data_IF_796337978560
#
_entry.id   IF_796337978560
#
_cell.length_a   1.000
_cell.length_b   1.000
_cell.length_c   1.000
_cell.angle_alpha   90.00
_cell.angle_beta   90.00
_cell.angle_gamma   90.00
#
_symmetry.space_group_name_H-M   'P 1'
#
loop_
_entity.id
_entity.type
_entity.pdbx_description
1 polymer ?
#
# COMPACT_ATOMS: atom_id res chain seq x y z
N UNK A 1 70.64 -24.33 26.37
CA UNK A 1 69.46 -23.64 27.28
C UNK A 1 69.28 -22.41 26.74
N UNK A 2 67.83 -21.89 25.72
CA UNK A 2 66.35 -22.76 25.86
C UNK A 2 65.76 -22.82 24.39
N UNK A 3 65.43 -23.55 23.79
CA UNK A 3 64.25 -23.39 22.39
C UNK A 3 63.01 -22.91 22.76
N UNK A 4 62.59 -21.70 22.04
CA UNK A 4 61.34 -21.40 21.90
C UNK A 4 60.85 -21.72 20.36
N UNK A 5 59.72 -22.64 20.19
CA UNK A 5 59.39 -23.29 19.18
C UNK A 5 58.39 -22.49 18.63
N UNK A 6 58.49 -22.99 16.92
CA UNK A 6 57.54 -22.24 16.12
C UNK A 6 55.37 -22.57 16.20
N UNK A 7 55.13 -21.58 16.45
CA UNK A 7 53.58 -21.42 15.57
C UNK A 7 53.38 -20.24 14.84
N UNK A 8 52.51 -20.28 13.73
CA UNK A 8 51.39 -19.10 13.24
C UNK A 8 50.27 -19.32 13.87
N UNK A 9 49.52 -18.47 13.59
CA UNK A 9 47.72 -18.60 13.87
C UNK A 9 47.64 -16.89 13.80
N UNK A 10 46.54 -16.29 13.34
CA UNK A 10 45.18 -16.91 12.27
C UNK A 10 45.06 -15.91 11.21
N UNK A 11 44.48 -16.68 10.64
CA UNK A 11 43.23 -16.30 9.51
C UNK A 11 42.42 -15.13 10.09
N UNK A 12 42.00 -13.78 9.90
CA UNK A 12 40.97 -13.09 9.78
C UNK A 12 39.34 -14.01 9.79
N UNK A 13 38.53 -14.23 10.39
CA UNK A 13 37.62 -14.75 10.37
C UNK A 13 36.51 -14.47 8.89
N UNK A 14 36.22 -15.94 8.45
CA UNK A 14 35.16 -15.90 7.25
C UNK A 14 34.01 -14.92 7.82
N UNK A 15 33.88 -13.73 7.85
CA UNK A 15 32.45 -13.40 7.54
C UNK A 15 31.02 -14.22 6.89
N UNK A 16 30.28 -14.59 8.29
CA UNK A 16 28.84 -15.74 8.39
C UNK A 16 28.37 -15.08 7.19
N UNK A 17 28.23 -14.99 5.66
CA UNK A 17 27.74 -14.64 5.09
C UNK A 17 26.33 -15.54 4.77
N UNK A 18 25.48 -15.42 6.11
CA UNK A 18 24.19 -16.17 5.75
C UNK A 18 23.59 -15.49 5.16
N UNK A 19 23.56 -15.99 3.56
CA UNK A 19 22.72 -15.41 2.43
C UNK A 19 21.44 -16.18 3.15
N UNK A 20 20.61 -15.32 3.32
CA UNK A 20 19.10 -15.29 4.29
C UNK A 20 18.52 -15.13 2.41
N UNK A 21 18.22 -15.98 1.90
CA UNK A 21 17.51 -16.40 0.26
C UNK A 21 15.95 -15.91 1.31
N UNK A 22 16.36 -14.30 0.30
CA UNK A 22 14.61 -13.42 0.52
C UNK A 22 13.86 -14.46 0.04
N UNK A 23 12.97 -14.56 0.76
CA UNK A 23 11.84 -15.74 0.18
C UNK A 23 10.94 -14.74 -0.80
N UNK A 24 10.78 -15.34 -1.84
CA UNK A 24 9.72 -14.66 -2.59
C UNK A 24 8.43 -14.73 -2.23
N UNK A 25 7.70 -13.97 -2.04
CA UNK A 25 6.11 -14.13 -1.78
C UNK A 25 5.19 -13.02 -2.44
N UNK A 26 4.14 -13.55 -3.30
CA UNK A 26 3.35 -12.92 -4.40
C UNK A 26 1.88 -13.39 -4.13
N UNK A 27 1.30 -12.71 -3.72
CA UNK A 27 -0.70 -12.69 -4.28
C UNK A 27 -0.81 -12.65 -5.47
N UNK A 28 -1.26 -13.85 -5.79
CA UNK A 28 -1.88 -13.63 -7.37
C UNK A 28 -3.21 -13.31 -7.48
N UNK A 29 -3.81 -12.37 -8.19
CA UNK A 29 -5.10 -12.60 -8.26
C UNK A 29 -5.47 -11.21 -7.34
N UNK A 30 -4.90 -10.38 -6.86
CA UNK A 30 -5.36 -9.30 -6.08
C UNK A 30 -6.07 -8.44 -6.91
N UNK A 31 -7.30 -8.01 -6.47
CA UNK A 31 -7.93 -7.29 -7.56
C UNK A 31 -7.02 -5.55 -7.61
N UNK A 32 -6.97 -5.33 -9.23
CA UNK A 32 -6.80 -4.07 -9.16
C UNK A 32 -8.12 -3.06 -9.39
N UNK A 33 -8.09 -2.06 -7.98
CA UNK A 33 -8.84 -0.96 -8.49
C UNK A 33 -8.54 0.78 -8.94
N UNK A 34 -9.06 1.50 -9.48
CA UNK A 34 -8.88 2.87 -10.02
C UNK A 34 -9.05 3.49 -8.49
N UNK A 35 -8.42 4.63 -8.14
CA UNK A 35 -9.03 5.13 -7.55
C UNK A 35 -10.07 6.27 -8.25
N UNK A 36 -10.13 6.73 -9.01
CA UNK A 36 -10.95 6.74 -10.58
C UNK A 36 -11.85 5.58 -10.53
N UNK A 37 -12.82 6.23 -11.92
CA UNK A 37 -13.65 5.17 -12.01
C UNK A 37 -13.39 3.93 -12.60
N UNK A 38 -12.27 4.57 -14.06
CA UNK A 38 -11.94 3.45 -14.89
C UNK A 38 -10.56 4.06 -15.27
N UNK A 39 -9.40 2.67 -15.03
CA UNK A 39 -8.23 2.56 -14.92
C UNK A 39 -7.96 3.16 -15.92
N UNK A 40 -8.52 3.44 -17.20
CA UNK A 40 -7.75 3.81 -18.35
C UNK A 40 -8.56 5.33 -18.52
N UNK A 41 -8.56 6.12 -17.72
CA UNK A 41 -8.88 7.67 -17.15
C UNK A 41 -7.77 8.20 -16.36
N UNK A 42 -6.96 7.57 -15.79
CA UNK A 42 -5.98 8.06 -14.73
C UNK A 42 -5.22 8.74 -15.51
N UNK A 43 -4.40 8.50 -16.71
CA UNK A 43 -3.83 9.53 -17.17
C UNK A 43 -4.52 11.09 -18.22
N UNK A 44 -5.69 10.83 -18.11
CA UNK A 44 -6.16 12.41 -18.53
C UNK A 44 -6.62 12.89 -17.39
N UNK A 45 -6.79 12.29 -16.20
CA UNK A 45 -6.84 13.16 -15.14
C UNK A 45 -5.46 13.76 -14.45
N UNK A 46 -4.55 13.17 -14.55
CA UNK A 46 -3.38 13.26 -13.61
C UNK A 46 -2.19 14.27 -14.72
N UNK A 47 -2.57 14.19 -16.09
CA UNK A 47 -1.59 14.71 -17.17
C UNK A 47 -2.44 15.68 -17.84
N UNK A 48 -3.60 15.87 -17.83
CA UNK A 48 -4.46 16.24 -18.41
C UNK A 48 -5.22 17.34 -18.01
N UNK A 49 -5.35 17.47 -16.55
CA UNK A 49 -5.96 17.83 -15.45
C UNK A 49 -7.73 17.69 -15.86
N UNK A 50 -8.06 16.95 -16.74
CA UNK A 50 -9.20 16.46 -17.41
C UNK A 50 -10.44 16.16 -15.76
N UNK A 51 -11.74 16.69 -16.20
CA UNK A 51 -12.88 16.70 -14.94
C UNK A 51 -12.63 15.09 -14.57
N UNK A 52 -12.46 14.54 -13.65
CA UNK A 52 -12.91 13.26 -13.11
C UNK A 52 -14.34 12.59 -13.07
N UNK A 53 -15.17 13.16 -13.12
CA UNK A 53 -17.09 13.36 -13.54
C UNK A 53 -17.00 13.11 -15.24
N UNK A 54 -15.97 13.10 -15.89
CA UNK A 54 -16.16 13.12 -17.39
C UNK A 54 -15.79 11.49 -17.24
N UNK A 55 -15.05 10.60 -16.72
CA UNK A 55 -15.09 9.61 -16.55
C UNK A 55 -16.42 8.79 -16.57
N UNK A 56 -16.99 7.92 -17.33
CA UNK A 56 -18.14 7.17 -17.40
C UNK A 56 -18.09 6.23 -16.71
N UNK A 57 -17.53 6.04 -15.98
CA UNK A 57 -17.31 4.74 -14.63
C UNK A 57 -17.51 5.54 -13.45
N UNK A 58 -17.43 6.64 -13.14
CA UNK A 58 -17.14 7.30 -11.92
C UNK A 58 -18.38 6.81 -11.01
N UNK A 59 -19.43 6.57 -11.56
CA UNK A 59 -20.82 6.16 -10.71
C UNK A 59 -20.54 4.91 -10.02
N UNK A 60 -19.28 3.90 -10.61
CA UNK A 60 -19.50 2.82 -9.69
C UNK A 60 -19.11 2.70 -8.77
N UNK A 61 -18.35 3.79 -8.46
CA UNK A 61 -17.78 4.22 -6.90
C UNK A 61 -18.91 4.71 -5.93
N UNK A 62 -20.58 4.75 -6.02
CA UNK A 62 -21.03 4.51 -5.17
C UNK A 62 -21.59 6.29 -5.13
N UNK A 63 -20.53 7.13 -5.66
CA UNK A 63 -21.39 8.19 -5.43
C UNK A 63 -22.38 9.09 -5.85
N UNK A 64 -23.43 10.03 -5.41
CA UNK A 64 -24.41 10.55 -6.04
C UNK A 64 -24.34 11.61 -6.86
N UNK A 65 -23.54 12.80 -6.58
CA UNK A 65 -23.26 13.94 -6.55
C UNK A 65 -21.82 14.13 -7.26
N UNK A 66 -21.84 14.59 -8.05
CA UNK A 66 -20.43 14.93 -8.97
C UNK A 66 -19.50 15.78 -8.26
N UNK A 67 -19.87 16.71 -7.57
CA UNK A 67 -18.87 17.62 -6.52
C UNK A 67 -18.77 16.72 -5.64
N UNK A 68 -19.26 16.11 -4.90
CA UNK A 68 -18.62 14.96 -3.93
C UNK A 68 -17.38 14.11 -4.44
N UNK A 69 -17.70 13.81 -5.65
CA UNK A 69 -16.65 12.46 -6.54
C UNK A 69 -15.47 13.27 -6.59
N UNK A 70 -15.56 14.53 -7.43
CA UNK A 70 -14.51 15.32 -7.62
C UNK A 70 -13.73 15.89 -6.40
N UNK A 71 -14.82 16.02 -5.58
CA UNK A 71 -13.70 16.88 -4.27
C UNK A 71 -12.81 14.98 -3.95
N UNK A 72 -13.55 13.91 -3.03
CA UNK A 72 -12.92 12.96 -2.45
C UNK A 72 -12.06 12.26 -3.22
N UNK A 73 -12.23 12.16 -4.52
CA UNK A 73 -11.58 10.88 -5.17
C UNK A 73 -10.05 10.88 -5.49
N UNK A 74 -9.82 12.15 -5.32
CA UNK A 74 -7.81 12.30 -5.52
C UNK A 74 -7.48 12.05 -4.40
N UNK A 75 -8.02 11.60 -2.99
CA UNK A 75 -7.64 11.71 -1.78
C UNK A 75 -8.22 9.77 -1.57
N UNK A 76 -8.72 9.32 -1.99
CA UNK A 76 -9.33 7.98 -1.62
C UNK A 76 -8.34 7.00 -2.27
N UNK A 77 -6.81 7.12 -2.21
CA UNK A 77 -5.90 5.85 -2.84
C UNK A 77 -5.96 4.89 -1.44
N UNK A 78 -6.17 5.34 -0.24
CA UNK A 78 -6.12 4.39 0.72
C UNK A 78 -7.01 3.79 1.19
N UNK A 79 -8.55 3.99 0.80
CA UNK A 79 -9.39 3.09 0.78
C UNK A 79 -9.53 2.59 -0.39
N UNK A 80 -9.17 3.05 -1.84
CA UNK A 80 -9.21 2.12 -3.09
C UNK A 80 -8.10 1.05 -2.34
N UNK A 81 -6.96 0.93 -2.04
CA UNK A 81 -5.89 -0.10 -1.63
C UNK A 81 -7.08 -1.31 -0.87
N UNK A 82 -7.37 -0.62 -0.04
CA UNK A 82 -8.16 -1.20 0.91
C UNK A 82 -9.17 -2.08 0.43
N UNK A 83 -10.28 -1.52 -0.57
CA UNK A 83 -10.79 -1.86 -0.87
C UNK A 83 -10.75 -3.30 -2.29
N UNK A 84 -9.17 -3.12 -2.66
CA UNK A 84 -8.59 -4.13 -3.41
C UNK A 84 -8.56 -5.18 -2.57
N UNK A 85 -7.96 -5.18 -0.99
CA UNK A 85 -7.65 -6.34 0.16
C UNK A 85 -8.32 -6.95 0.29
N UNK A 86 -9.95 -6.32 0.75
CA UNK A 86 -11.06 -6.44 1.34
C UNK A 86 -12.08 -7.43 -0.03
N UNK A 87 -11.86 -7.23 -1.53
CA UNK A 87 -11.64 -8.30 -2.09
C UNK A 87 -11.21 -9.23 -2.50
N UNK A 88 -9.70 -8.96 -2.31
CA UNK A 88 -9.18 -10.31 -2.53
C UNK A 88 -9.35 -11.31 -1.51
N UNK A 89 -9.91 -11.28 -0.19
CA UNK A 89 -10.22 -11.56 0.87
C UNK A 89 -11.63 -12.36 0.85
N UNK A 90 -12.22 -11.84 0.04
CA UNK A 90 -13.85 -12.05 -0.01
C UNK A 90 -14.43 -11.47 1.03
N UNK A 91 -14.49 -10.31 1.64
CA UNK A 91 -14.98 -9.60 2.97
C UNK A 91 -15.77 -8.80 2.28
N UNK A 92 -17.07 -8.86 2.45
CA UNK A 92 -18.29 -7.63 1.51
C UNK A 92 -17.72 -6.27 2.28
N UNK A 93 -18.02 -5.24 1.45
CA UNK A 93 -18.00 -3.73 1.72
C UNK A 93 -19.53 -3.37 0.69
N UNK A 94 -19.46 -1.91 1.49
CA UNK A 94 -20.63 -0.87 0.53
C UNK A 94 -19.21 -0.54 -0.38
N UNK A 95 -19.76 0.11 -1.60
CA UNK A 95 -19.28 0.61 -2.31
C UNK A 95 -18.75 1.95 -1.79
N UNK A 96 -17.29 2.20 -2.40
CA UNK A 96 -16.45 3.38 -1.96
C UNK A 96 -17.28 4.64 -1.17
N UNK A 97 -18.15 5.11 -1.61
CA UNK A 97 -18.93 6.48 -1.23
C UNK A 97 -19.53 6.10 0.08
N UNK A 98 -19.93 4.97 0.34
CA UNK A 98 -20.58 4.30 1.55
C UNK A 98 -19.08 4.44 2.49
N UNK A 99 -18.08 3.61 1.92
CA UNK A 99 -17.37 2.70 2.39
C UNK A 99 -16.67 4.51 3.06
N UNK A 100 -16.29 5.49 2.39
CA UNK A 100 -15.83 6.56 2.67
C UNK A 100 -16.37 7.20 4.31
N UNK A 101 -18.48 7.18 3.98
CA UNK A 101 -18.97 8.08 4.58
C UNK A 101 -18.87 7.34 6.42
N UNK A 102 -18.36 5.84 6.52
CA UNK A 102 -18.43 4.88 7.28
C UNK A 102 -16.94 5.58 7.92
N UNK A 103 -15.85 5.51 7.30
CA UNK A 103 -14.40 6.10 7.46
C UNK A 103 -14.28 7.45 8.49
N UNK A 104 -15.17 8.71 7.65
CA UNK A 104 -15.50 9.78 8.08
C UNK A 104 -15.72 9.93 9.71
N UNK A 105 -17.24 9.00 9.78
CA UNK A 105 -17.52 8.94 11.18
C UNK A 105 -16.57 8.39 11.99
N UNK A 106 -15.77 7.51 11.88
CA UNK A 106 -14.67 6.97 12.24
C UNK A 106 -13.27 7.54 12.77
N UNK A 107 -13.21 8.95 11.95
CA UNK A 107 -12.49 9.75 12.13
C UNK A 107 -11.03 9.47 11.09
N UNK A 108 -11.16 8.79 10.36
CA UNK A 108 -10.34 7.99 9.14
C UNK A 108 -9.56 9.27 8.29
N UNK A 109 -10.49 9.97 8.03
CA UNK A 109 -10.42 11.21 7.13
C UNK A 109 -11.04 12.49 8.15
N UNK A 110 -10.51 13.57 7.94
CA UNK A 110 -10.73 14.69 8.56
C UNK A 110 -10.61 16.02 7.75
N UNK A 111 -11.36 16.75 7.89
CA UNK A 111 -11.71 17.75 7.09
C UNK A 111 -11.01 19.20 7.81
N UNK A 112 -10.31 19.72 7.04
CA UNK A 112 -9.31 20.86 7.75
C UNK A 112 -10.32 22.55 7.75
N UNK A 113 -10.34 23.25 8.83
CA UNK A 113 -11.10 24.57 8.49
C UNK A 113 -10.92 25.32 7.20
N UNK A 114 -9.38 24.74 6.27
CA UNK A 114 -9.13 25.33 5.14
C UNK A 114 -10.05 25.15 3.76
N UNK A 115 -10.41 23.96 4.11
CA UNK A 115 -11.52 23.32 2.92
C UNK A 115 -10.81 22.03 2.49
N UNK A 116 -9.61 21.47 3.32
CA UNK A 116 -8.92 21.04 3.27
C UNK A 116 -8.54 19.51 3.49
N UNK A 117 -8.72 18.58 3.23
CA UNK A 117 -8.47 17.41 4.00
C UNK A 117 -7.47 16.46 4.28
N UNK A 118 -7.08 15.98 5.75
CA UNK A 118 -5.97 15.40 6.52
C UNK A 118 -5.86 14.28 5.60
N UNK A 119 -4.60 13.37 4.55
CA UNK A 119 -4.74 12.05 4.53
C UNK A 119 -5.25 11.18 5.51
N UNK A 120 -5.47 9.85 4.83
CA UNK A 120 -5.79 8.94 5.61
C UNK A 120 -4.64 8.84 6.74
N UNK A 121 -6.02 9.09 8.11
CA UNK A 121 -5.00 8.95 9.51
C UNK A 121 -4.92 7.35 9.92
N UNK A 122 -3.55 6.58 10.40
CA UNK A 122 -3.67 5.09 10.17
C UNK A 122 -3.94 4.75 11.40
N UNK A 123 -4.27 5.61 12.59
CA UNK A 123 -4.76 4.79 14.12
C UNK A 123 -5.77 4.54 13.71
N UNK A 124 -6.80 5.95 13.66
CA UNK A 124 -8.22 5.58 13.39
C UNK A 124 -8.69 4.75 12.16
N UNK A 125 -7.94 4.82 11.21
CA UNK A 125 -8.22 3.64 10.03
C UNK A 125 -8.22 2.05 10.43
N UNK A 126 -7.17 2.07 11.40
CA UNK A 126 -6.57 1.03 11.98
C UNK A 126 -7.58 0.25 12.75
N UNK A 127 -8.21 1.15 14.12
CA UNK A 127 -9.49 0.77 14.61
C UNK A 127 -10.26 0.43 14.03
N UNK A 128 -10.41 1.15 13.07
CA UNK A 128 -12.13 0.72 12.39
C UNK A 128 -11.54 -0.14 10.95
N UNK A 129 -10.53 -0.57 10.42
CA UNK A 129 -10.81 -1.85 9.91
C UNK A 129 -10.98 -3.00 10.59
N UNK A 130 -10.47 -3.18 11.55
CA UNK A 130 -10.45 -4.01 12.78
C UNK A 130 -12.50 -4.05 13.18
N UNK A 131 -12.29 -3.20 13.98
CA UNK A 131 -14.01 -3.02 14.33
C UNK A 131 -15.00 -3.62 12.83
N UNK A 132 -14.61 -3.02 11.95
CA UNK A 132 -15.73 -3.18 10.75
C UNK A 132 -15.29 -4.33 9.86
N UNK A 133 -14.21 -4.89 9.95
CA UNK A 133 -14.06 -6.34 8.63
C UNK A 133 -13.12 -7.03 9.21
N UNK A 134 -12.90 -7.15 10.52
CA UNK A 134 -11.93 -7.94 11.20
C UNK A 134 -10.87 -7.96 10.79
N UNK A 135 -10.13 -7.19 10.14
CA UNK A 135 -8.89 -6.78 9.33
C UNK A 135 -7.96 -5.84 10.94
N UNK A 136 -6.53 -6.91 11.27
CA UNK A 136 -6.03 -6.43 11.93
C UNK A 136 -4.90 -5.78 11.17
N UNK A 137 -4.73 -4.26 11.74
CA UNK A 137 -3.73 -3.23 10.99
C UNK A 137 -2.70 -3.15 11.92
N UNK A 138 -1.30 -3.39 11.54
CA UNK A 138 -0.17 -2.84 12.13
C UNK A 138 0.63 -1.76 11.60
N UNK A 139 0.49 -0.44 12.18
CA UNK A 139 1.08 0.68 11.95
C UNK A 139 2.69 0.52 11.98
N UNK A 140 3.21 0.99 10.72
CA UNK A 140 4.47 0.81 10.85
C UNK A 140 5.34 2.35 10.47
N UNK A 141 6.13 2.74 11.14
CA UNK A 141 6.37 4.05 11.06
C UNK A 141 8.11 4.26 11.21
N UNK A 142 9.26 5.12 10.54
CA UNK A 142 10.44 4.93 10.13
C UNK A 142 10.99 3.31 9.65
N UNK A 143 10.18 2.63 8.77
CA UNK A 143 10.81 1.93 8.38
C UNK A 143 11.18 2.15 6.85
N UNK A 144 12.23 0.98 6.33
CA UNK A 144 12.53 0.98 4.99
C UNK A 144 11.44 0.64 3.78
N UNK A 145 11.79 0.25 3.10
CA UNK A 145 10.64 -0.45 2.05
C UNK A 145 10.84 -1.93 2.12
N UNK A 146 12.25 -2.11 2.17
CA UNK A 146 12.31 -3.70 2.08
C UNK A 146 11.73 -4.39 3.54
N UNK A 147 11.89 -3.39 4.68
CA UNK A 147 11.40 -4.02 5.83
C UNK A 147 9.94 -3.64 6.13
N UNK A 148 9.19 -2.60 5.13
CA UNK A 148 7.70 -3.16 5.08
C UNK A 148 7.24 -3.87 4.14
N UNK A 149 7.64 -4.01 3.24
CA UNK A 149 7.81 -5.09 2.54
C UNK A 149 7.76 -7.09 3.11
N UNK A 150 8.67 -7.00 4.02
CA UNK A 150 9.16 -8.32 4.39
C UNK A 150 7.35 -8.34 4.96
N UNK A 151 6.50 -7.92 5.82
CA UNK A 151 5.68 -8.00 6.44
C UNK A 151 4.20 -8.66 5.32
N UNK A 152 4.30 -8.48 3.97
CA UNK A 152 3.74 -9.33 3.76
C UNK A 152 4.02 -10.74 3.28
N UNK A 153 2.60 -12.10 4.06
CA UNK A 153 2.86 -12.95 4.38
C UNK A 153 1.52 -13.41 4.02
N UNK A 154 1.45 -14.55 4.12
CA UNK A 154 0.07 -15.76 3.43
C UNK A 154 -1.41 -15.06 3.57
N UNK A 155 -1.60 -14.20 5.12
CA UNK A 155 -2.58 -13.80 5.10
C UNK A 155 -2.68 -12.28 5.80
N UNK A 156 -1.56 -11.83 4.63
CA UNK A 156 -1.18 -9.88 4.81
C UNK A 156 -0.71 -9.58 3.78
N UNK A 157 -1.33 -8.24 3.66
CA UNK A 157 -0.99 -7.06 2.58
C UNK A 157 -0.57 -6.29 3.02
N UNK A 158 0.24 -5.38 2.45
CA UNK A 158 0.98 -4.03 2.83
C UNK A 158 0.61 -3.08 2.39
N UNK A 159 -0.46 -1.59 2.90
CA UNK A 159 -0.37 -0.41 2.06
C UNK A 159 1.35 0.03 2.73
N UNK A 160 1.71 1.33 2.00
CA UNK A 160 3.13 2.07 1.94
C UNK A 160 2.41 3.24 1.22
N UNK A 161 2.98 3.86 2.16
CA UNK A 161 3.13 5.67 1.73
C UNK A 161 4.13 5.57 0.88
N UNK A 162 3.70 6.64 -0.60
CA UNK A 162 4.38 7.07 -1.46
C UNK A 162 4.65 8.56 -1.84
N UNK A 163 5.17 8.93 -2.52
CA UNK A 163 4.76 10.41 -3.03
C UNK A 163 3.80 9.67 -4.51
N UNK A 164 3.28 10.53 -4.93
CA UNK A 164 2.22 10.26 -6.55
C UNK A 164 3.47 10.51 -7.93
N UNK A 165 4.44 10.97 -7.28
CA UNK A 165 5.47 10.65 -8.06
C UNK A 165 6.05 9.12 -8.81
N UNK A 166 5.35 8.02 -8.05
CA UNK A 166 5.87 6.63 -8.36
C UNK A 166 5.00 6.26 -9.75
N UNK A 167 4.05 7.10 -9.97
CA UNK A 167 3.64 6.32 -11.27
C UNK A 167 4.54 6.96 -12.31
N UNK A 168 5.47 7.54 -12.43
CA UNK A 168 6.36 7.41 -13.23
C UNK A 168 7.84 7.02 -12.56
N UNK A 169 8.33 6.17 -12.79
CA UNK A 169 9.53 6.12 -11.79
C UNK A 169 11.18 5.94 -12.49
N UNK A 170 10.90 6.34 -13.63
CA UNK A 170 12.14 6.90 -14.25
C UNK A 170 12.21 8.12 -14.11
N UNK A 171 11.67 9.27 -13.65
CA UNK A 171 11.38 10.60 -13.14
C UNK A 171 12.16 10.74 -11.98
N UNK A 172 12.24 12.21 -11.40
CA UNK A 172 12.82 12.64 -10.18
C UNK A 172 11.18 12.72 -9.64
N UNK A 173 11.67 13.01 -8.44
CA UNK A 173 10.70 13.20 -7.19
C UNK A 173 10.91 14.12 -6.65
N UNK A 174 10.07 15.23 -6.02
CA UNK A 174 10.07 15.98 -5.47
C UNK A 174 9.86 16.00 -4.02
N UNK A 175 9.14 14.55 -3.78
CA UNK A 175 9.04 14.64 -2.05
C UNK A 175 8.94 12.98 -1.75
N UNK A 176 8.44 13.11 -0.26
CA UNK A 176 7.89 11.59 0.11
C UNK A 176 6.77 11.59 0.38
N UNK A 177 5.67 10.48 0.04
CA UNK A 177 4.26 10.30 0.64
C UNK A 177 3.55 11.56 0.14
N UNK A 178 2.67 11.37 0.38
CA UNK A 178 1.17 12.02 -0.02
C UNK A 178 0.39 11.01 -0.73
N UNK A 179 0.47 9.84 -0.89
CA UNK A 179 -0.26 9.21 -1.75
C UNK A 179 0.04 7.90 -1.30
N UNK A 180 -0.57 6.50 -1.40
CA UNK A 180 -0.88 4.99 -0.99
C UNK A 180 -0.77 3.88 -1.86
N UNK A 181 0.24 3.40 -1.87
CA UNK A 181 0.05 2.08 -2.59
C UNK A 181 -0.09 0.72 -2.18
N UNK A 182 -0.83 -0.38 -2.56
CA UNK A 182 -1.27 -1.80 -1.81
C UNK A 182 0.41 -2.71 -2.64
N UNK A 183 0.94 -3.23 -1.87
CA UNK A 183 2.28 -4.39 -2.24
C UNK A 183 1.48 -5.56 -1.63
N UNK A 184 1.41 -6.31 -2.97
CA UNK A 184 0.85 -7.89 -2.52
C UNK A 184 1.93 -8.79 -2.53
N UNK A 185 3.40 -8.70 -3.05
CA UNK A 185 4.17 -9.71 -2.71
C UNK A 185 5.82 -8.54 -2.69
N UNK A 186 6.99 -9.87 -2.85
CA UNK A 186 7.88 -8.94 -2.64
C UNK A 186 9.05 -10.31 -2.82
N UNK A 187 9.89 -9.95 -3.34
CA UNK A 187 11.22 -10.86 -4.71
C UNK A 187 11.97 -10.53 -4.96
N UNK A 188 12.91 -10.57 -5.60
CA UNK A 188 13.12 -10.64 -6.65
C UNK A 188 14.05 -9.54 -6.36
N UNK A 189 14.74 -8.94 -5.36
CA UNK A 189 14.90 -7.37 -4.96
C UNK A 189 14.33 -6.38 -5.45
N UNK A 190 12.56 -6.30 -5.24
CA UNK A 190 11.94 -5.25 -5.63
C UNK A 190 10.19 -5.99 -4.67
N UNK A 191 9.46 -5.18 -5.46
CA UNK A 191 7.80 -5.20 -4.42
C UNK A 191 6.84 -5.28 -5.92
N UNK A 192 5.86 -6.38 -5.62
CA UNK A 192 4.70 -6.52 -6.13
C UNK A 192 3.36 -5.13 -5.70
N UNK A 193 3.29 -4.37 -6.78
CA UNK A 193 2.14 -3.60 -5.97
C UNK A 193 1.06 -3.07 -6.86
N UNK A 194 -0.62 -2.95 -6.76
CA UNK A 194 -1.12 -2.32 -6.88
C UNK A 194 -0.82 -0.35 -6.68
N UNK A 195 -0.81 0.53 -7.44
CA UNK A 195 -1.19 1.89 -7.34
C UNK A 195 -2.56 2.27 -8.03
N UNK A 196 -3.45 2.88 -6.57
CA UNK A 196 -4.62 3.41 -7.81
C UNK A 196 -4.98 4.62 -8.54
N UNK A 197 -4.07 5.32 -8.61
CA UNK A 197 -4.04 6.33 -9.25
C UNK A 197 -2.31 6.18 -10.24
N UNK A 198 -2.19 5.14 -10.43
CA UNK A 198 -0.93 4.48 -11.55
C UNK A 198 -1.87 4.61 -12.94
N UNK A 199 -0.65 5.31 -14.08
CA UNK A 199 -0.81 5.21 -15.15
C UNK A 199 -0.02 3.64 -15.84
N UNK A 200 -0.30 3.34 -16.35
CA UNK A 200 0.27 2.34 -17.37
C UNK A 200 1.78 2.46 -18.00
N UNK A 201 2.57 1.28 -17.59
CA UNK A 201 2.20 0.21 -16.46
C UNK A 201 2.37 0.25 -15.56
N UNK A 202 2.67 1.18 -14.46
CA UNK A 202 3.04 1.18 -13.13
C UNK A 202 1.50 1.19 -12.50
N UNK A 203 -0.05 0.84 -13.06
CA UNK A 203 -0.87 0.53 -12.39
C UNK A 203 -1.54 -0.26 -11.71
N UNK A 204 -1.19 -1.46 -12.08
CA UNK A 204 -1.76 -2.85 -11.65
C UNK A 204 -0.49 -3.81 -11.67
N UNK A 205 -0.54 -4.63 -10.84
CA UNK A 205 0.77 -5.75 -10.77
C UNK A 205 2.03 -5.43 -10.83
N UNK A 206 2.34 -3.94 -10.70
CA UNK A 206 3.60 -3.69 -11.19
C UNK A 206 4.76 -4.16 -10.45
N UNK A 207 5.49 -4.02 -11.16
CA UNK A 207 7.11 -4.26 -10.00
C UNK A 207 7.76 -3.34 -10.38
N UNK A 208 8.43 -3.42 -9.09
CA UNK A 208 9.70 -2.06 -9.21
C UNK A 208 10.70 -2.97 -7.75
N UNK A 209 12.42 -2.41 -8.27
CA UNK A 209 13.09 -2.98 -7.71
C UNK A 209 13.29 -1.95 -6.16
N UNK A 210 13.37 -2.04 -4.79
CA UNK A 210 13.45 -1.79 -3.97
C UNK A 210 14.06 -0.19 -4.00
N UNK A 211 15.30 -0.21 -4.47
CA UNK A 211 16.61 0.99 -5.13
C UNK A 211 15.08 2.32 -5.72
N UNK A 212 14.88 1.65 -6.78
CA UNK A 212 13.35 2.69 -7.38
C UNK A 212 12.45 3.14 -6.00
N UNK A 213 11.55 2.36 -5.72
CA UNK A 213 10.84 2.24 -5.06
C UNK A 213 10.84 3.24 -3.25
N UNK A 214 12.35 2.84 -2.95
CA UNK A 214 12.93 3.87 -1.40
C UNK A 214 13.16 5.40 -1.93
N UNK A 215 13.08 5.74 -2.92
CA UNK A 215 13.29 6.92 -3.76
C UNK A 215 12.02 8.07 -2.92
N UNK A 216 10.87 6.92 -3.61
CA UNK A 216 9.17 7.66 -3.58
C UNK A 216 8.73 7.23 -1.69
N UNK A 217 8.90 5.86 -0.96
CA UNK A 217 8.81 5.89 -0.15
C UNK A 217 8.84 6.83 1.69
N UNK A 218 8.01 6.97 1.89
CA UNK A 218 7.79 7.93 3.23
C UNK A 218 8.17 7.33 4.48
N UNK A 219 8.59 6.11 4.64
CA UNK A 219 9.26 5.44 5.71
C UNK A 219 7.86 5.28 6.73
N UNK A 220 7.06 4.95 5.98
CA UNK A 220 5.40 4.48 6.83
C UNK A 220 4.64 3.72 6.03
N UNK A 221 4.03 3.19 6.95
CA UNK A 221 2.71 2.34 5.76
C UNK A 221 2.04 1.43 7.23
N UNK A 222 1.18 0.90 6.86
CA UNK A 222 0.64 -0.51 7.45
C UNK A 222 0.22 -1.69 6.74
N UNK A 223 0.16 -2.88 7.79
CA UNK A 223 0.52 -4.28 7.58
C UNK A 223 -1.05 -4.53 7.65
N UNK A 224 -2.09 -4.85 6.79
CA UNK A 224 -3.03 -5.38 6.60
C UNK A 224 -3.24 -7.38 7.07
N UNK A 225 -3.86 -7.68 8.11
CA UNK A 225 -3.77 -8.94 8.28
C UNK A 225 -5.43 -9.36 7.97
N UNK A 226 -5.47 -10.36 7.43
CA UNK A 226 -6.77 -11.09 7.52
C UNK A 226 -6.91 -11.82 8.66
N UNK A 227 -7.43 -11.63 10.04
CA UNK A 227 -7.91 -12.47 11.13
C UNK A 227 -9.16 -13.48 10.81
N UNK A 228 -8.36 -15.16 10.91
CA UNK A 228 -8.82 -15.95 10.45
C UNK A 228 -9.69 -16.43 11.95
N UNK A 229 -11.17 -16.09 11.59
CA UNK A 229 -12.25 -16.52 12.57
C UNK A 229 -11.57 -18.12 12.71
N UNK A 230 -11.35 -18.52 14.18
CA UNK A 230 -11.33 -20.03 14.18
C UNK A 230 -12.73 -20.07 14.45
N UNK A 231 -13.08 -20.87 13.27
CA UNK A 231 -14.77 -21.77 13.27
C UNK A 231 -14.63 -22.04 14.24
N UNK A 232 -14.98 -21.93 15.70
CA UNK A 232 -15.44 -22.84 16.32
C UNK A 232 -15.91 -24.21 16.09
N UNK A 233 -15.01 -25.03 16.61
CA UNK A 233 -15.71 -26.68 16.71
C UNK A 233 -17.08 -26.69 16.82
N UNK A 234 -17.87 -27.43 15.90
CA UNK A 234 -19.30 -28.14 15.96
C UNK A 234 -19.48 -28.73 17.08
N UNK A 235 -19.79 -28.08 18.30
CA UNK A 235 -20.41 -28.89 19.67
C UNK A 235 -21.38 -30.19 18.74
#
# INVERSE_FOLDING_TARGET
>A
MNEFTNQPAGEPAAHDGSDVVSRVIRHHGVPYLSQWGSPGWVARIVEEDADPCDDPGWRASGFALPGDYRFWAKRLCGLTCFESALDYWGIAHAPRAGLLEDALRHGVYRMREDGGVDGLIYRPFAAWAEAAFGVRVEVMTDEGIETSAARVDADTLVIVSVSPEIRYPERANAHQGGHLILLHGHGDGGVWFHNPSGVAPYQADAWLPYETVARFHARRGMALTRTRHLRGKPA
#
